data_IF_140811328173
#
_entry.id   IF_140811328173
#
_cell.length_a   1.000
_cell.length_b   1.000
_cell.length_c   1.000
_cell.angle_alpha   90.00
_cell.angle_beta   90.00
_cell.angle_gamma   90.00
#
_symmetry.space_group_name_H-M   'P 1'
#
loop_
_entity.id
_entity.type
_entity.pdbx_description
1 polymer ?
#
# COMPACT_ATOMS: atom_id res chain seq x y z
N UNK A 1 10.08 -10.80 -18.16
CA UNK A 1 10.34 -9.42 -16.83
C UNK A 1 9.14 -9.09 -16.44
N UNK A 2 8.73 -9.96 -14.74
CA UNK A 2 8.15 -8.66 -13.98
C UNK A 2 8.15 -7.82 -14.19
N UNK A 3 6.51 -7.39 -14.41
CA UNK A 3 6.20 -5.82 -14.65
C UNK A 3 6.54 -5.38 -13.19
N UNK A 4 7.68 -4.21 -12.51
CA UNK A 4 7.72 -3.88 -11.10
C UNK A 4 6.61 -3.51 -10.36
N UNK A 5 5.17 -4.24 -11.02
CA UNK A 5 4.15 -3.64 -10.38
C UNK A 5 3.22 -4.34 -9.15
N UNK A 6 2.78 -3.62 -8.40
CA UNK A 6 2.03 -4.20 -7.43
C UNK A 6 0.64 -5.31 -7.85
N UNK A 7 0.57 -6.48 -7.87
CA UNK A 7 -0.58 -7.06 -8.25
C UNK A 7 -1.61 -7.05 -7.11
N UNK A 8 -2.42 -6.89 -7.46
CA UNK A 8 -3.99 -7.11 -6.38
C UNK A 8 -4.99 -7.76 -6.99
N UNK A 9 -5.05 -9.06 -6.27
CA UNK A 9 -6.98 -9.99 -6.70
C UNK A 9 -8.09 -8.35 -6.54
N UNK A 10 -8.55 -8.38 -8.05
CA UNK A 10 -9.53 -7.83 -7.68
C UNK A 10 -10.54 -7.94 -7.31
N UNK A 11 -11.05 -7.21 -6.41
CA UNK A 11 -12.44 -7.86 -5.69
C UNK A 11 -13.21 -6.79 -5.41
N UNK A 12 -14.62 -6.14 -5.66
CA UNK A 12 -15.31 -4.98 -5.29
C UNK A 12 -15.71 -4.91 -3.78
N UNK A 13 -14.81 -3.80 -2.97
CA UNK A 13 -14.67 -3.90 -1.59
C UNK A 13 -15.70 -2.56 -1.27
N UNK A 14 -16.59 -2.38 -0.21
CA UNK A 14 -17.34 -1.34 0.39
C UNK A 14 -16.04 -0.12 1.46
N UNK A 15 -15.55 0.46 0.81
CA UNK A 15 -14.32 1.49 1.94
C UNK A 15 -15.12 1.78 3.43
N UNK A 16 -14.40 1.39 4.48
CA UNK A 16 -14.83 1.35 5.65
C UNK A 16 -14.39 3.09 5.64
N UNK A 17 -14.96 3.85 6.17
CA UNK A 17 -14.43 5.88 5.80
C UNK A 17 -13.48 5.51 7.21
N UNK A 18 -13.56 4.68 8.51
CA UNK A 18 -13.37 4.37 9.74
C UNK A 18 -12.39 3.93 10.10
N UNK A 19 -12.16 2.52 9.15
CA UNK A 19 -11.73 1.44 9.34
C UNK A 19 -10.66 1.47 9.80
N UNK A 20 -9.93 0.65 10.83
CA UNK A 20 -8.49 0.15 11.53
C UNK A 20 -7.68 -0.35 9.90
N UNK A 21 -6.85 -0.12 9.15
CA UNK A 21 -5.96 -1.03 8.46
C UNK A 21 -4.85 -2.04 9.88
N UNK A 22 -5.37 -3.12 9.25
CA UNK A 22 -4.28 -3.74 10.51
C UNK A 22 -2.99 -4.49 9.15
N UNK A 23 -1.89 -4.48 9.39
CA UNK A 23 -0.56 -4.59 8.49
C UNK A 23 -0.60 -6.08 8.94
N UNK A 24 0.22 -7.01 8.16
CA UNK A 24 1.10 -7.81 8.61
C UNK A 24 2.29 -7.53 9.24
N UNK A 25 2.44 -8.52 9.83
CA UNK A 25 3.97 -8.34 10.58
C UNK A 25 4.99 -7.38 9.61
N UNK A 26 5.39 -8.37 8.68
CA UNK A 26 6.12 -7.80 7.64
C UNK A 26 5.95 -6.77 6.83
N UNK A 27 5.09 -6.36 6.79
CA UNK A 27 4.42 -4.78 6.08
C UNK A 27 4.85 -3.84 7.20
N UNK A 28 4.77 -4.02 8.38
CA UNK A 28 4.88 -3.21 9.64
C UNK A 28 6.22 -3.07 9.52
N UNK A 29 6.97 -4.10 9.47
CA UNK A 29 8.56 -3.76 9.69
C UNK A 29 9.19 -3.52 8.47
N UNK A 30 8.72 -3.60 7.17
CA UNK A 30 9.30 -2.98 6.40
C UNK A 30 9.09 -1.82 6.04
N UNK A 31 7.53 -1.09 6.46
CA UNK A 31 6.93 0.54 6.55
C UNK A 31 7.99 1.08 8.38
N UNK A 32 8.79 0.38 8.81
CA UNK A 32 9.08 1.37 10.21
C UNK A 32 10.71 1.45 9.54
N UNK A 33 11.47 0.51 9.05
CA UNK A 33 12.41 0.80 8.25
C UNK A 33 12.73 2.23 7.65
N UNK A 34 11.63 2.14 6.54
CA UNK A 34 11.68 3.53 5.55
C UNK A 34 11.27 4.72 6.83
N UNK A 35 10.40 4.36 7.59
CA UNK A 35 10.09 5.54 8.72
C UNK A 35 11.68 6.14 9.25
N UNK A 36 12.11 5.10 9.68
CA UNK A 36 12.94 5.61 10.54
C UNK A 36 14.24 6.07 9.76
N UNK A 37 14.14 6.04 8.75
CA UNK A 37 15.28 6.85 7.48
C UNK A 37 14.84 8.48 7.40
N UNK A 38 13.32 8.47 7.28
CA UNK A 38 12.38 9.64 7.43
C UNK A 38 12.01 10.23 8.70
N UNK A 39 11.51 12.08 8.35
CA UNK A 39 11.19 12.78 9.67
C UNK A 39 9.84 12.66 9.87
N UNK A 40 8.97 11.73 9.27
CA UNK A 40 7.64 11.78 8.78
C UNK A 40 7.13 10.57 9.84
N UNK A 41 5.99 10.76 10.75
CA UNK A 41 5.21 9.64 11.48
C UNK A 41 5.03 8.32 10.17
N UNK A 42 5.05 7.04 11.11
CA UNK A 42 4.21 5.99 10.22
C UNK A 42 3.14 6.18 9.30
N UNK A 43 1.89 6.79 9.78
CA UNK A 43 0.97 7.10 8.92
C UNK A 43 1.38 7.82 7.82
N UNK A 44 1.80 9.07 8.01
CA UNK A 44 2.34 10.33 6.80
C UNK A 44 2.87 9.10 6.01
N UNK A 45 3.82 8.48 5.99
CA UNK A 45 4.76 7.71 5.16
C UNK A 45 4.15 6.55 4.29
N UNK A 46 3.21 5.82 5.75
CA UNK A 46 2.33 5.14 4.27
C UNK A 46 1.24 5.80 3.46
N UNK A 47 0.98 6.77 4.23
CA UNK A 47 -0.21 7.69 3.32
C UNK A 47 0.54 7.92 1.92
N UNK A 48 1.27 8.37 2.25
CA UNK A 48 2.85 9.05 0.77
C UNK A 48 2.44 7.58 -0.02
N UNK A 49 3.15 6.40 0.35
CA UNK A 49 3.50 5.78 -0.34
C UNK A 49 2.21 5.04 -1.09
N UNK A 50 0.92 5.37 -0.66
CA UNK A 50 0.07 4.41 -1.10
C UNK A 50 -1.00 5.20 -2.20
N UNK A 51 -0.74 6.96 -1.83
CA UNK A 51 -1.22 8.24 -2.82
C UNK A 51 -0.45 7.95 -3.66
N UNK A 52 0.91 7.51 -3.93
CA UNK A 52 1.78 7.76 -4.64
C UNK A 52 2.00 6.18 -5.44
N UNK A 53 1.83 4.96 -5.01
CA UNK A 53 1.82 3.75 -5.99
C UNK A 53 0.29 4.06 -6.60
N UNK A 54 -0.49 4.77 -6.57
CA UNK A 54 -1.98 4.61 -7.35
C UNK A 54 -1.27 5.75 -8.60
N UNK A 55 -1.08 7.09 -7.77
CA UNK A 55 -1.25 8.07 -8.77
C UNK A 55 -0.30 7.64 -10.28
N UNK A 56 1.23 7.01 -10.13
CA UNK A 56 2.16 6.46 -11.02
C UNK A 56 1.43 5.35 -11.52
N UNK A 57 0.42 4.76 -11.53
CA UNK A 57 0.22 3.08 -11.77
C UNK A 57 0.98 2.05 -11.26
N UNK A 58 1.35 2.03 -10.41
CA UNK A 58 1.94 1.32 -9.99
C UNK A 58 0.97 -0.10 -9.37
N UNK A 59 -0.18 -0.56 -9.37
CA UNK A 59 -0.96 -1.04 -9.01
C UNK A 59 -1.86 -1.79 -10.75
N UNK A 60 -1.72 -3.04 -10.33
CA UNK A 60 -2.51 -3.77 -11.38
C UNK A 60 -3.46 -4.57 -10.53
N UNK A 61 -4.64 -4.62 -11.33
CA UNK A 61 -5.82 -5.44 -10.43
C UNK A 61 -5.95 -6.59 -11.49
N UNK A 62 -6.00 -7.57 -10.93
CA UNK A 62 -5.69 -9.46 -11.38
C UNK A 62 -7.37 -9.64 -10.87
N UNK A 63 -8.19 -9.75 -11.88
CA UNK A 63 -9.23 -9.52 -12.23
C UNK A 63 -9.54 -11.21 -12.61
N UNK A 64 -10.40 -11.96 -12.51
CA UNK A 64 -10.45 -13.46 -13.21
C UNK A 64 -11.64 -12.27 -14.34
N UNK A 65 -11.21 -12.54 -15.73
CA UNK A 65 -12.15 -12.38 -17.12
C UNK A 65 -13.02 -13.50 -16.68
#
# INVERSE_FOLDING_TARGET
>A
MKDNKIHIPGKKVTVNEQGTIKLTKEASEALAEVVNESTMSIKQVASLIIVQAIKNDLIVFDREE
#
